data_IF_307062130058
#
_entry.id   IF_307062130058
#
_cell.length_a   1.000
_cell.length_b   1.000
_cell.length_c   1.000
_cell.angle_alpha   90.00
_cell.angle_beta   90.00
_cell.angle_gamma   90.00
#
_symmetry.space_group_name_H-M   'P 1'
#
loop_
_entity.id
_entity.type
_entity.pdbx_description
1 polymer ?
#
# COMPACT_ATOMS: atom_id res chain seq x y z
N UNK A 1 -10.35 0.92 -19.68
CA UNK A 1 -10.39 0.03 -18.32
C UNK A 1 -12.33 -0.05 -17.62
N UNK A 2 -12.58 -1.31 -18.01
CA UNK A 2 -13.85 -1.24 -17.63
C UNK A 2 -14.43 -0.47 -16.31
N UNK A 3 -15.97 -0.46 -16.08
CA UNK A 3 -15.81 0.63 -15.32
C UNK A 3 -15.89 -0.10 -14.00
N UNK A 4 -16.60 -1.69 -14.12
CA UNK A 4 -16.87 -2.43 -12.66
C UNK A 4 -15.51 -2.86 -12.53
N UNK A 5 -14.30 -3.17 -13.11
CA UNK A 5 -13.03 -3.22 -12.43
C UNK A 5 -12.06 -2.07 -11.44
N UNK A 6 -12.79 -1.20 -12.17
CA UNK A 6 -12.17 0.43 -11.52
C UNK A 6 -12.97 0.45 -10.13
N UNK A 7 -14.19 0.00 -9.85
CA UNK A 7 -15.06 -0.26 -8.73
C UNK A 7 -14.44 -1.02 -8.02
N UNK A 8 -14.12 -2.36 -8.38
CA UNK A 8 -13.80 -3.44 -7.05
C UNK A 8 -12.47 -3.12 -6.93
N UNK A 9 -11.42 -2.96 -7.99
CA UNK A 9 -9.98 -2.42 -7.20
C UNK A 9 -10.24 -1.43 -6.28
N UNK A 10 -11.04 -0.16 -6.18
CA UNK A 10 -11.38 0.62 -5.28
C UNK A 10 -11.56 0.35 -3.82
N UNK A 11 -12.87 -1.00 -3.46
CA UNK A 11 -13.22 -1.81 -2.66
C UNK A 11 -12.08 -2.60 -2.25
N UNK A 12 -11.40 -3.06 -3.17
CA UNK A 12 -9.92 -4.14 -2.37
C UNK A 12 -9.22 -3.07 -1.54
N UNK A 13 -9.13 -1.75 -2.55
CA UNK A 13 -7.79 -0.89 -1.71
C UNK A 13 -8.85 -0.50 -0.54
N UNK A 14 -10.39 0.24 0.21
CA UNK A 14 -10.57 0.65 1.23
C UNK A 14 -10.77 -0.49 2.38
N UNK A 15 -11.00 -1.67 1.72
CA UNK A 15 -11.17 -3.00 2.62
C UNK A 15 -9.70 -3.31 3.21
N UNK A 16 -9.05 -3.22 2.81
CA UNK A 16 -7.56 -3.81 2.87
C UNK A 16 -6.72 -2.71 4.06
N UNK A 17 -7.92 -1.70 4.06
CA UNK A 17 -6.64 -0.11 4.93
C UNK A 17 -7.09 -1.07 6.33
N UNK A 18 -6.54 -0.37 7.46
CA UNK A 18 -6.52 -1.05 8.66
C UNK A 18 -5.83 0.00 9.65
N UNK A 19 -6.32 0.06 10.81
CA UNK A 19 -5.15 1.22 11.71
C UNK A 19 -4.02 0.49 12.12
N UNK A 20 -3.13 0.68 12.30
CA UNK A 20 -1.41 -0.22 12.84
C UNK A 20 -1.07 1.21 13.50
N UNK A 21 -0.80 0.91 14.91
CA UNK A 21 -0.30 1.80 15.80
C UNK A 21 -1.13 3.67 16.17
N UNK A 22 -2.48 3.92 15.47
CA UNK A 22 -2.88 4.50 15.22
C UNK A 22 -2.66 5.65 13.48
N UNK A 23 -2.34 5.02 13.19
CA UNK A 23 -1.88 5.29 11.57
C UNK A 23 -2.47 4.05 10.20
N UNK A 24 -2.92 4.88 9.63
CA UNK A 24 -3.74 4.22 8.60
C UNK A 24 -2.60 3.38 7.82
N UNK A 25 -2.75 2.50 7.25
CA UNK A 25 -2.04 1.77 6.82
C UNK A 25 -2.51 0.19 6.26
N UNK A 26 -1.27 -0.26 4.75
CA UNK A 26 -2.27 -1.27 4.13
C UNK A 26 -1.22 -2.49 4.26
N UNK A 27 -1.00 -4.00 4.28
CA UNK A 27 -0.54 -5.07 4.32
C UNK A 27 0.31 -4.88 3.30
N UNK A 28 1.06 -5.47 2.93
CA UNK A 28 2.16 -5.74 2.19
C UNK A 28 1.97 -7.15 1.49
N UNK A 29 2.10 -7.89 2.09
CA UNK A 29 1.17 -9.47 1.71
C UNK A 29 -0.20 -9.13 0.89
N UNK A 30 -1.26 -8.59 1.72
CA UNK A 30 -2.68 -7.95 0.88
C UNK A 30 -1.89 -7.02 -0.12
N UNK A 31 -1.55 -6.07 -0.48
CA UNK A 31 -1.23 -4.95 -1.57
C UNK A 31 -0.71 -6.11 -2.42
N UNK A 32 0.23 -6.66 -2.24
CA UNK A 32 0.81 -7.83 -3.43
C UNK A 32 -0.60 -8.12 -4.38
N UNK A 33 -1.72 -8.82 -3.83
CA UNK A 33 -2.41 -9.42 -4.51
C UNK A 33 -3.11 -8.25 -5.41
N UNK A 34 -3.49 -7.22 -4.11
CA UNK A 34 -4.87 -6.06 -5.11
C UNK A 34 -3.92 -5.35 -6.35
N UNK A 35 -2.20 -5.51 -6.13
CA UNK A 35 -1.81 -5.03 -7.27
C UNK A 35 -1.20 -5.99 -8.37
N UNK A 36 -1.55 -7.61 -8.33
CA UNK A 36 -1.43 -8.01 -9.67
C UNK A 36 -0.16 -8.99 -9.53
N UNK A 37 0.63 -8.52 -8.51
CA UNK A 37 1.74 -9.41 -8.26
C UNK A 37 1.54 -11.15 -7.66
N UNK A 38 1.65 -12.09 -8.52
CA UNK A 38 1.24 -13.64 -8.11
C UNK A 38 2.33 -13.79 -7.09
N UNK A 39 4.03 -13.27 -7.44
CA UNK A 39 4.85 -14.03 -6.62
C UNK A 39 5.44 -12.63 -5.63
N UNK A 40 5.44 -13.21 -4.21
CA UNK A 40 6.48 -12.20 -3.21
C UNK A 40 7.60 -11.66 -3.93
N UNK A 41 8.27 -11.91 -4.27
CA UNK A 41 9.78 -12.03 -4.75
C UNK A 41 9.93 -10.79 -5.51
N UNK A 42 9.07 -10.91 -6.83
CA UNK A 42 8.45 -9.96 -7.10
C UNK A 42 7.91 -7.98 -6.89
N UNK A 43 7.45 -8.92 -5.95
CA UNK A 43 6.54 -7.72 -5.28
C UNK A 43 7.45 -6.40 -4.67
N UNK A 44 8.50 -7.18 -3.64
CA UNK A 44 9.51 -7.26 -2.65
C UNK A 44 10.32 -6.60 -3.54
N UNK A 45 10.79 -7.01 -4.83
CA UNK A 45 11.49 -5.81 -5.23
C UNK A 45 11.08 -4.26 -5.69
N UNK A 46 9.50 -4.62 -5.86
CA UNK A 46 9.15 -2.97 -5.70
C UNK A 46 9.00 -2.31 -4.73
N UNK A 47 8.89 -2.79 -3.44
CA UNK A 47 9.16 -2.48 -2.64
C UNK A 47 10.27 -1.81 -1.60
N UNK A 48 11.14 -2.53 -2.32
CA UNK A 48 12.78 -2.11 -2.39
C UNK A 48 13.12 -1.26 -2.61
N UNK A 49 12.27 -0.69 -4.15
CA UNK A 49 12.84 0.12 -4.79
C UNK A 49 11.97 1.67 -4.17
N UNK A 50 10.97 1.37 -3.42
CA UNK A 50 9.67 2.72 -3.11
C UNK A 50 10.33 2.81 -1.83
N UNK A 51 11.13 1.98 -0.62
CA UNK A 51 12.01 2.38 0.00
C UNK A 51 13.33 3.52 -0.46
N UNK A 52 13.89 3.16 -1.64
CA UNK A 52 15.33 3.71 -1.73
C UNK A 52 14.86 5.15 -2.81
N UNK A 53 13.54 4.89 -2.95
CA UNK A 53 12.99 6.66 -3.46
C UNK A 53 12.30 7.21 -2.39
N UNK A 54 11.70 6.32 -1.27
CA UNK A 54 11.42 7.51 0.08
C UNK A 54 13.11 7.89 0.65
N UNK A 55 14.27 7.01 0.76
CA UNK A 55 15.41 7.42 1.01
C UNK A 55 15.72 8.74 0.59
N UNK A 56 15.96 8.25 -1.24
CA UNK A 56 16.69 9.51 -1.46
C UNK A 56 15.65 10.90 -1.66
N UNK A 57 14.30 10.82 -1.36
CA UNK A 57 13.35 11.84 -0.96
C UNK A 57 13.40 12.34 0.46
N UNK A 58 14.50 12.09 1.10
CA UNK A 58 14.96 12.66 2.72
C UNK A 58 13.73 12.31 3.59
N UNK A 59 13.15 10.98 3.48
CA UNK A 59 11.79 10.48 4.47
C UNK A 59 12.67 8.86 5.28
N UNK A 60 12.63 9.18 6.06
CA UNK A 60 13.05 8.00 6.79
C UNK A 60 12.07 6.71 6.46
N UNK A 61 12.29 5.37 5.75
CA UNK A 61 11.88 4.68 5.36
C UNK A 61 10.82 4.23 6.75
N UNK A 62 11.43 4.07 8.20
CA UNK A 62 10.82 2.81 9.27
C UNK A 62 9.40 4.16 9.34
N UNK A 63 9.33 4.96 8.62
CA UNK A 63 7.75 5.79 8.89
C UNK A 63 7.08 5.40 8.22
N UNK A 64 7.61 4.82 7.32
CA UNK A 64 6.42 4.34 6.15
C UNK A 64 6.09 2.82 5.90
N UNK A 65 7.30 2.06 6.48
CA UNK A 65 7.42 0.33 5.92
C UNK A 65 7.93 0.01 7.22
N UNK A 66 6.93 0.23 8.40
CA UNK A 66 6.87 -1.04 9.53
C UNK A 66 6.81 -2.59 9.09
N UNK A 67 7.81 -2.90 9.03
CA UNK A 67 7.94 -4.46 9.23
C UNK A 67 7.50 -4.85 10.12
N UNK A 68 6.98 -6.17 10.72
CA UNK A 68 6.51 -6.82 11.47
C UNK A 68 5.37 -8.66 11.18
N UNK A 69 5.35 -9.15 11.63
CA UNK A 69 5.14 -10.87 11.49
C UNK A 69 4.16 -11.32 12.13
N UNK A 70 2.88 -11.56 11.42
CA UNK A 70 1.54 -12.13 11.69
C UNK A 70 1.84 -14.26 11.31
N UNK A 71 1.08 -14.77 12.17
CA UNK A 71 1.14 -15.75 12.60
C UNK A 71 -0.29 -16.11 11.61
N UNK A 72 0.11 -17.39 10.57
CA UNK A 72 -1.00 -17.45 9.55
C UNK A 72 -0.98 -19.16 9.85
N UNK A 73 -2.27 -19.52 10.01
CA UNK A 73 -2.47 -21.13 9.90
C UNK A 73 -2.09 -21.90 8.66
N UNK A 74 -1.41 -22.99 8.66
CA UNK A 74 -1.44 -24.02 7.56
C UNK A 74 -2.24 -25.15 8.00
N UNK A 75 -2.47 -26.04 6.22
CA UNK A 75 -3.00 -27.12 6.01
C UNK A 75 -3.19 -27.63 7.55
N UNK A 76 -1.86 -27.90 7.88
CA UNK A 76 -2.49 -28.98 8.82
C UNK A 76 -2.75 -28.38 10.32
N UNK A 77 -3.41 -27.51 10.66
CA UNK A 77 -3.32 -27.01 11.49
C UNK A 77 -1.89 -26.03 12.62
N UNK A 78 -1.05 -26.23 12.10
CA UNK A 78 -0.06 -25.51 12.58
C UNK A 78 0.59 -24.29 12.46
N UNK A 79 0.42 -23.04 13.03
CA UNK A 79 0.74 -22.07 12.34
C UNK A 79 2.30 -21.46 12.36
N UNK A 80 2.31 -20.76 11.41
CA UNK A 80 3.42 -19.95 11.06
C UNK A 80 3.81 -18.62 10.70
N UNK A 81 5.08 -17.91 10.94
CA UNK A 81 5.05 -16.89 11.33
C UNK A 81 5.52 -15.95 9.90
N UNK A 82 4.59 -15.22 9.33
CA UNK A 82 4.86 -14.62 7.80
C UNK A 82 5.08 -13.34 8.08
N UNK A 83 6.25 -12.87 7.71
CA UNK A 83 7.00 -11.55 7.45
C UNK A 83 6.35 -10.85 6.71
N UNK A 84 5.29 -9.64 7.24
CA UNK A 84 4.46 -8.67 6.52
C UNK A 84 5.23 -7.10 6.82
N UNK A 85 4.78 -5.94 6.10
CA UNK A 85 5.00 -4.64 6.14
C UNK A 85 3.91 -3.91 6.41
N UNK A 86 4.02 -3.20 7.30
CA UNK A 86 2.40 -1.88 7.28
C UNK A 86 2.86 -0.70 6.19
N UNK A 87 2.31 -0.68 6.11
CA UNK A 87 2.64 0.79 4.45
C UNK A 87 1.82 1.81 4.83
N UNK A 88 1.73 3.05 5.48
CA UNK A 88 1.39 3.89 5.11
C UNK A 88 0.72 4.58 3.93
N UNK A 89 -0.07 5.25 3.78
CA UNK A 89 -0.29 6.05 2.59
C UNK A 89 0.65 6.33 1.42
N UNK A 90 1.59 6.75 2.23
CA UNK A 90 3.10 7.31 1.83
C UNK A 90 4.01 6.40 0.73
N UNK A 91 3.89 5.27 1.29
CA UNK A 91 4.36 3.87 1.06
C UNK A 91 3.57 3.24 0.14
N UNK A 92 2.56 2.88 0.07
CA UNK A 92 1.41 2.96 -1.13
C UNK A 92 1.77 3.19 -2.12
N UNK A 93 1.87 4.77 -2.30
CA UNK A 93 1.88 5.88 -3.30
C UNK A 93 3.40 5.48 -4.11
N UNK A 94 4.09 5.16 -3.34
CA UNK A 94 5.53 5.01 -3.59
C UNK A 94 5.52 3.72 -4.38
N UNK A 95 5.33 2.91 -3.94
CA UNK A 95 5.21 1.26 -3.94
C UNK A 95 4.36 1.61 -5.62
N UNK A 96 3.63 2.30 -5.73
CA UNK A 96 2.70 2.40 -6.89
C UNK A 96 2.94 3.27 -8.29
N UNK A 97 4.20 4.29 -7.36
CA UNK A 97 5.20 5.00 -9.17
C UNK A 97 6.55 4.01 -8.89
N UNK A 98 6.11 3.24 -8.50
CA UNK A 98 8.22 1.98 -8.39
C UNK A 98 7.34 0.73 -9.34
N UNK A 99 6.07 1.18 -9.67
CA UNK A 99 5.89 -0.63 -9.91
C UNK A 99 5.57 -0.24 -11.30
N UNK A 100 5.27 -1.87 -12.30
CA UNK A 100 4.88 -1.39 -13.98
C UNK A 100 3.91 -1.40 -14.28
N UNK A 101 3.35 0.29 -14.28
CA UNK A 101 1.83 0.57 -15.00
C UNK A 101 1.75 0.37 -16.33
N UNK A 102 2.73 0.02 -17.21
CA UNK A 102 2.89 -0.06 -18.27
C UNK A 102 2.22 -1.53 -19.06
N UNK A 103 2.44 -2.59 -17.87
CA UNK A 103 1.82 -3.83 -18.37
C UNK A 103 1.12 -4.03 -17.18
N UNK A 104 0.74 -3.47 -15.66
CA UNK A 104 -0.25 -3.86 -15.08
C UNK A 104 -1.20 -2.71 -14.83
N UNK A 105 -2.53 -2.85 -14.96
CA UNK A 105 -3.55 -2.08 -14.93
C UNK A 105 -3.60 -1.66 -13.27
N UNK A 106 -3.56 -2.71 -12.68
CA UNK A 106 -3.99 -2.38 -11.33
C UNK A 106 -2.66 -1.28 -10.21
N UNK A 107 -1.90 -1.71 -11.25
CA UNK A 107 -0.27 -0.28 -10.92
C UNK A 107 -0.73 1.03 -11.00
N UNK A 108 -1.47 0.95 -12.51
CA UNK A 108 -1.40 2.53 -12.95
C UNK A 108 -2.77 2.75 -12.28
N UNK A 109 -3.97 2.16 -11.79
CA UNK A 109 -4.96 2.70 -11.37
C UNK A 109 -4.06 3.34 -10.02
N UNK A 110 -3.41 2.19 -8.83
CA UNK A 110 -2.93 2.66 -7.76
C UNK A 110 -2.25 4.12 -7.41
N UNK A 111 -1.31 4.16 -9.07
CA UNK A 111 -0.84 5.35 -9.28
C UNK A 111 -1.82 6.68 -9.11
N UNK A 112 -3.27 6.32 -9.46
CA UNK A 112 -3.97 7.48 -9.22
C UNK A 112 -4.88 7.58 -8.42
N UNK A 113 -5.62 6.16 -7.55
CA UNK A 113 -6.15 5.79 -6.58
C UNK A 113 -5.48 7.19 -5.33
N UNK A 114 -3.93 6.26 -5.07
CA UNK A 114 -3.47 7.07 -3.69
C UNK A 114 -3.00 8.93 -4.10
N UNK A 115 -2.46 9.20 -5.51
CA UNK A 115 -2.70 10.47 -5.46
C UNK A 115 -3.97 11.35 -5.43
N UNK A 116 -5.21 10.81 -5.25
CA UNK A 116 -6.30 11.53 -5.64
C UNK A 116 -6.89 11.17 -3.85
N UNK A 117 -6.28 10.33 -3.02
CA UNK A 117 -7.04 9.73 -1.47
C UNK A 117 -5.78 10.94 -1.04
N UNK A 118 -4.52 11.23 -1.37
CA UNK A 118 -3.79 11.97 -0.63
C UNK A 118 -4.48 13.52 -0.87
N UNK A 119 -4.57 14.32 -2.16
CA UNK A 119 -5.20 15.38 -1.97
C UNK A 119 -6.57 15.56 -1.30
N UNK A 120 -7.37 14.94 -1.18
CA UNK A 120 -8.44 14.76 -0.18
C UNK A 120 -8.50 14.86 0.96
N UNK A 121 -7.40 14.05 1.18
CA UNK A 121 -7.13 14.05 2.93
C UNK A 121 -5.85 15.52 3.67
N UNK A 122 -5.12 15.72 2.56
CA UNK A 122 -4.42 16.92 2.46
C UNK A 122 -5.82 18.70 2.63
N UNK A 123 -6.82 18.28 1.84
CA UNK A 123 -8.41 19.28 1.61
C UNK A 123 -8.81 19.13 3.26
N UNK A 124 -9.27 17.67 3.28
CA UNK A 124 -9.39 17.66 4.62
C UNK A 124 -8.75 18.46 6.27
N UNK A 125 -7.78 18.28 5.87
CA UNK A 125 -6.76 18.53 7.03
C UNK A 125 -6.99 20.25 6.93
N UNK A 126 -6.57 20.81 5.64
CA UNK A 126 -6.66 22.34 5.81
C UNK A 126 -7.72 23.21 6.26
N UNK A 127 -8.92 22.29 5.64
CA UNK A 127 -10.34 22.55 6.48
C UNK A 127 -10.68 22.74 7.84
N UNK A 128 -10.22 21.35 8.38
CA UNK A 128 -10.33 21.39 10.24
C UNK A 128 -8.91 22.46 10.25
N UNK A 129 -8.12 22.65 10.23
CA UNK A 129 -7.09 23.45 10.54
C UNK A 129 -7.74 25.28 10.47
N UNK A 130 -8.31 25.53 9.59
CA UNK A 130 -9.05 26.57 9.66
C UNK A 130 -10.11 27.47 10.02
N UNK A 131 -10.96 26.26 10.81
CA UNK A 131 -12.31 26.42 11.85
C UNK A 131 -11.72 26.05 13.16
N UNK A 132 -10.67 26.75 13.76
CA UNK A 132 -10.57 26.60 14.56
C UNK A 132 -9.26 28.44 14.96
#
# INVERSE_FOLDING_TARGET
>A
MKKEFISELFEKFEDACYDYEGIECWSARELQNILGYSQWRNFKNVIEKAEKSCEQAGEDTKNHFAEFSKMVEIGSGAQKAVEDIALTRYACYSIAQNGDATTKVEIAFAQTYFAVQTRKQEISKKYTQTNF
#
